data_IF_163776029246
#
_entry.id   IF_163776029246
#
_cell.length_a   1.000
_cell.length_b   1.000
_cell.length_c   1.000
_cell.angle_alpha   90.00
_cell.angle_beta   90.00
_cell.angle_gamma   90.00
#
_symmetry.space_group_name_H-M   'P 1'
#
loop_
_entity.id
_entity.type
_entity.pdbx_description
1 polymer ?
#
# COMPACT_ATOMS: atom_id res chain seq x y z
N UNK A 1 -20.18 1.05 -10.42
CA UNK A 1 -19.77 0.65 -10.32
C UNK A 1 -18.97 0.18 -8.77
N UNK A 2 -18.40 -1.07 -8.57
CA UNK A 2 -18.22 -1.31 -7.25
C UNK A 2 -17.19 -1.50 -7.27
N UNK A 3 -16.60 0.17 -6.80
CA UNK A 3 -15.15 0.25 -5.75
C UNK A 3 -14.85 -0.82 -5.00
N UNK A 4 -14.20 -1.80 -5.43
CA UNK A 4 -13.43 -2.67 -4.70
C UNK A 4 -11.61 -1.91 -4.36
N UNK A 5 -11.90 -1.58 -3.22
CA UNK A 5 -11.07 -0.96 -2.82
C UNK A 5 -10.12 -2.16 -2.38
N UNK A 6 -8.53 -1.74 -2.54
CA UNK A 6 -7.27 -2.63 -2.62
C UNK A 6 -6.39 -2.21 -1.43
N UNK A 7 -5.56 -3.01 -0.67
CA UNK A 7 -4.72 -2.61 0.12
C UNK A 7 -3.37 -2.77 -0.39
N UNK A 8 -2.01 -2.30 0.25
CA UNK A 8 -0.96 -2.81 0.42
C UNK A 8 -0.45 -3.13 1.39
N UNK A 9 -0.46 -4.43 2.38
CA UNK A 9 0.29 -4.70 3.55
C UNK A 9 1.78 -5.17 3.40
N UNK A 10 2.77 -5.09 4.25
CA UNK A 10 3.80 -5.17 4.21
C UNK A 10 3.71 -6.04 5.82
N UNK A 11 4.60 -6.96 5.26
CA UNK A 11 4.74 -8.50 6.61
C UNK A 11 6.20 -8.32 7.33
N UNK A 12 6.17 -8.59 8.70
CA UNK A 12 7.53 -8.84 8.84
C UNK A 12 8.72 -10.42 8.00
N UNK A 13 7.94 -10.98 7.76
CA UNK A 13 8.76 -12.01 7.12
C UNK A 13 7.71 -12.71 6.18
N UNK A 14 8.23 -13.30 5.21
CA UNK A 14 7.38 -14.39 3.81
C UNK A 14 6.43 -15.59 4.64
N UNK A 15 6.90 -16.06 5.54
CA UNK A 15 6.15 -16.93 6.12
C UNK A 15 4.67 -16.42 7.11
N UNK A 16 4.60 -14.73 7.18
CA UNK A 16 3.98 -14.14 7.95
C UNK A 16 2.95 -14.35 6.90
N UNK A 17 3.27 -13.50 5.75
CA UNK A 17 2.36 -12.62 3.67
C UNK A 17 1.96 -14.58 3.66
N UNK A 18 2.53 -15.44 3.92
CA UNK A 18 1.87 -17.21 3.22
C UNK A 18 0.78 -17.37 4.48
N UNK A 19 1.02 -17.69 5.76
CA UNK A 19 0.31 -17.54 6.79
C UNK A 19 -1.16 -17.04 6.67
N UNK A 20 -1.08 -15.77 6.18
CA UNK A 20 -2.26 -14.66 6.43
C UNK A 20 -3.28 -15.11 4.66
N UNK A 21 -2.15 -15.02 3.43
CA UNK A 21 -2.60 -15.53 2.33
C UNK A 21 -3.60 -17.28 2.76
N UNK A 22 -3.23 -17.47 2.71
CA UNK A 22 -3.62 -19.24 3.60
C UNK A 22 -5.06 -18.74 3.82
N UNK A 23 -5.24 -18.30 5.25
CA UNK A 23 -6.11 -17.86 6.14
C UNK A 23 -7.16 -17.22 5.67
N UNK A 24 -6.87 -15.91 4.21
CA UNK A 24 -7.50 -14.93 3.93
C UNK A 24 -8.26 -15.26 2.47
N UNK A 25 -7.01 -15.61 1.91
CA UNK A 25 -7.56 -15.62 0.02
C UNK A 25 -8.72 -15.82 -0.14
N UNK A 26 -9.95 -15.69 -1.00
CA UNK A 26 -10.59 -16.57 -1.37
C UNK A 26 -12.15 -16.36 -0.20
N UNK A 27 -11.88 -15.87 1.11
CA UNK A 27 -12.73 -15.22 2.06
C UNK A 27 -13.28 -14.20 1.56
N UNK A 28 -14.42 -13.45 1.91
CA UNK A 28 -15.22 -13.10 2.24
C UNK A 28 -14.93 -11.69 2.98
N UNK A 29 -14.80 -10.44 2.50
CA UNK A 29 -14.65 -9.52 3.67
C UNK A 29 -15.39 -9.41 4.88
N UNK A 30 -16.58 -9.23 4.58
CA UNK A 30 -17.74 -9.78 5.65
C UNK A 30 -18.06 -11.21 5.88
N UNK A 31 -18.24 -11.39 6.91
CA UNK A 31 -18.74 -12.71 7.36
C UNK A 31 -20.35 -12.76 6.94
N UNK A 32 -20.96 -13.36 6.66
CA UNK A 32 -22.38 -13.17 6.68
C UNK A 32 -22.91 -12.58 5.74
N UNK A 33 -22.53 -11.75 4.90
CA UNK A 33 -23.13 -11.03 3.73
C UNK A 33 -22.59 -11.87 2.44
N UNK A 34 -23.44 -12.49 2.14
CA UNK A 34 -23.64 -13.92 1.22
C UNK A 34 -24.29 -12.98 -0.47
N UNK A 35 -24.84 -12.32 -0.53
CA UNK A 35 -25.71 -11.62 -1.34
C UNK A 35 -24.61 -9.91 -1.96
N UNK A 36 -23.77 -9.52 -0.70
CA UNK A 36 -23.00 -8.48 -1.74
C UNK A 36 -21.31 -8.11 -0.86
N UNK A 37 -21.24 -9.37 -0.01
CA UNK A 37 -19.71 -9.93 -0.08
C UNK A 37 -18.23 -9.74 -1.31
N UNK A 38 -17.84 -9.12 -1.27
CA UNK A 38 -16.21 -8.75 -2.10
C UNK A 38 -15.33 -10.04 -1.75
N UNK A 39 -15.14 -10.52 -2.14
CA UNK A 39 -13.99 -12.10 -2.20
C UNK A 39 -12.77 -10.93 -2.05
N UNK A 40 -12.25 -11.77 -1.18
CA UNK A 40 -10.72 -11.13 -0.75
C UNK A 40 -9.75 -12.08 -2.15
N UNK A 41 -9.01 -11.13 -2.84
CA UNK A 41 -8.21 -11.48 -3.82
C UNK A 41 -6.56 -11.11 -3.47
N UNK A 42 -5.80 -11.47 -2.85
CA UNK A 42 -4.82 -11.90 -2.45
C UNK A 42 -3.40 -12.16 -3.01
N UNK A 43 -2.41 -11.05 -3.60
CA UNK A 43 -1.67 -11.79 -4.14
C UNK A 43 0.00 -10.88 -3.87
N UNK A 44 0.88 -11.44 -4.00
CA UNK A 44 2.28 -10.67 -3.91
C UNK A 44 2.30 -9.45 -4.76
N UNK A 45 2.56 -8.34 -3.99
CA UNK A 45 2.30 -7.31 -4.62
C UNK A 45 3.77 -7.16 -5.76
N UNK A 46 3.56 -6.94 -7.13
CA UNK A 46 4.86 -6.73 -7.84
C UNK A 46 6.31 -5.71 -7.41
N UNK A 47 5.36 -4.82 -6.85
CA UNK A 47 6.39 -3.66 -5.90
C UNK A 47 6.62 -3.78 -4.29
N UNK A 48 7.84 -4.24 -4.11
CA UNK A 48 8.20 -4.47 -2.70
C UNK A 48 8.32 -3.47 -2.09
N UNK A 49 7.84 -3.16 -0.70
CA UNK A 49 8.02 -1.97 0.24
C UNK A 49 7.16 -0.70 -0.02
N UNK A 50 6.94 -0.19 0.90
CA UNK A 50 6.32 1.29 1.34
C UNK A 50 6.67 2.40 0.34
N UNK A 51 8.00 2.14 -0.09
CA UNK A 51 8.33 3.27 -1.13
C UNK A 51 8.07 2.91 -2.34
N UNK A 52 8.23 1.78 -2.72
CA UNK A 52 7.50 1.60 -4.51
C UNK A 52 6.25 0.97 -4.94
N UNK A 53 5.50 0.87 -3.37
CA UNK A 53 3.81 0.85 -3.62
C UNK A 53 3.53 2.31 -3.50
N UNK A 54 4.17 3.13 -2.61
CA UNK A 54 3.67 4.73 -3.28
C UNK A 54 4.31 5.30 -4.78
N UNK A 55 5.54 5.06 -4.56
CA UNK A 55 5.77 5.26 -6.28
C UNK A 55 4.43 4.74 -7.66
N UNK A 56 4.08 3.67 -7.10
CA UNK A 56 3.81 3.00 -8.21
C UNK A 56 2.37 3.87 -8.32
N UNK A 57 1.53 4.01 -6.93
CA UNK A 57 0.76 5.21 -7.17
C UNK A 57 0.52 6.54 -7.61
N UNK A 58 1.86 6.94 -7.46
CA UNK A 58 2.28 8.43 -7.80
C UNK A 58 1.42 9.38 -7.39
N UNK A 59 2.71 10.60 -7.12
CA UNK A 59 2.24 11.17 -6.28
C UNK A 59 0.54 12.46 -6.88
N UNK A 60 0.56 12.28 -8.03
CA UNK A 60 -0.77 13.38 -8.49
C UNK A 60 -2.02 11.94 -7.94
N UNK A 61 -1.82 11.00 -7.83
CA UNK A 61 -2.87 9.99 -7.51
C UNK A 61 -3.47 9.86 -6.21
N UNK A 62 -2.15 9.72 -5.41
CA UNK A 62 -2.23 9.96 -3.90
C UNK A 62 -3.00 11.09 -3.45
N UNK A 63 -2.22 12.27 -3.80
CA UNK A 63 -3.53 13.31 -3.57
C UNK A 63 -4.52 13.38 -4.11
N UNK A 64 -5.58 13.77 -5.04
CA UNK A 64 -6.51 12.85 -5.79
C UNK A 64 -7.35 11.98 -5.02
N UNK A 65 -6.57 10.79 -4.06
CA UNK A 65 -7.22 9.87 -3.32
C UNK A 65 -7.53 10.42 -2.23
N UNK A 66 -6.25 11.11 -1.63
CA UNK A 66 -6.40 11.77 -0.39
C UNK A 66 -7.51 12.85 -0.47
N UNK A 67 -8.42 13.58 -1.04
CA UNK A 67 -8.87 14.35 -1.06
C UNK A 67 -10.89 13.14 -1.33
N UNK A 68 -10.42 12.00 -1.02
CA UNK A 68 -11.46 11.22 -1.65
C UNK A 68 -11.37 10.27 -0.60
N UNK A 69 -10.31 10.20 0.59
CA UNK A 69 -10.81 9.65 2.05
C UNK A 69 -9.67 8.07 1.53
N UNK A 70 -9.00 8.00 0.89
CA UNK A 70 -7.89 6.73 0.58
C UNK A 70 -7.02 7.30 0.45
N UNK A 71 -5.05 6.38 0.11
CA UNK A 71 -5.28 5.57 0.85
C UNK A 71 -4.71 5.89 2.78
N UNK A 72 -5.34 4.80 3.60
CA UNK A 72 -3.85 4.61 4.61
C UNK A 72 -3.45 3.89 4.83
N UNK A 73 -2.16 4.73 5.08
CA UNK A 73 -0.93 4.48 4.78
C UNK A 73 -0.72 4.05 6.52
N UNK A 74 0.14 2.77 6.59
CA UNK A 74 0.55 2.21 8.88
C UNK A 74 1.86 1.68 8.48
N UNK A 75 2.32 2.58 9.45
CA UNK A 75 3.81 2.24 9.21
C UNK A 75 3.89 1.62 10.71
N UNK A 76 4.12 0.37 10.98
CA UNK A 76 4.67 -0.37 13.03
C UNK A 76 3.44 0.14 13.66
N UNK A 77 1.74 -0.01 12.68
CA UNK A 77 0.85 -0.14 13.28
C UNK A 77 0.63 1.71 13.98
N UNK A 78 1.09 2.42 13.22
CA UNK A 78 0.88 3.69 13.17
C UNK A 78 0.51 4.42 11.75
N UNK A 79 -0.66 5.03 11.64
CA UNK A 79 -1.51 5.98 10.43
C UNK A 79 -0.18 6.81 9.88
N UNK A 80 0.31 6.70 9.28
CA UNK A 80 1.21 7.94 8.57
C UNK A 80 0.31 8.60 7.40
N UNK A 81 0.29 9.88 7.16
CA UNK A 81 0.35 11.18 5.90
C UNK A 81 0.68 10.41 4.71
N UNK A 82 0.50 9.26 3.68
CA UNK A 82 0.87 9.02 2.28
C UNK A 82 1.37 9.86 1.81
N UNK A 83 1.01 11.02 1.00
CA UNK A 83 1.57 12.01 0.31
C UNK A 83 2.64 12.64 0.96
N UNK A 84 2.78 12.63 2.36
CA UNK A 84 4.00 13.94 3.38
C UNK A 84 5.17 12.65 2.96
N UNK A 85 4.72 11.15 3.30
CA UNK A 85 5.58 9.94 3.20
C UNK A 85 6.38 10.02 1.36
N UNK A 86 5.31 9.83 1.01
CA UNK A 86 5.90 9.96 -0.47
C UNK A 86 6.70 11.31 -1.04
N UNK A 87 6.69 11.65 -0.60
CA UNK A 87 7.27 13.41 -0.98
C UNK A 87 8.54 13.55 0.05
N UNK A 88 9.00 12.74 1.20
CA UNK A 88 10.09 12.47 1.78
C UNK A 88 10.87 11.50 1.39
N UNK A 89 10.30 10.33 0.35
CA UNK A 89 11.52 9.56 -0.25
C UNK A 89 11.53 10.31 -1.49
N UNK A 90 10.92 11.59 -2.32
CA UNK A 90 11.51 11.64 -3.52
C UNK A 90 12.42 12.88 -2.81
N UNK A 91 12.59 13.66 -2.12
CA UNK A 91 13.52 14.08 -1.67
C UNK A 91 14.41 13.43 -1.47
N UNK A 92 14.55 12.40 -0.26
CA UNK A 92 15.94 11.56 -0.42
C UNK A 92 16.41 10.99 -1.37
N UNK A 93 15.73 10.95 -2.27
CA UNK A 93 16.32 10.67 -3.86
C UNK A 93 16.82 11.29 -4.89
N UNK A 94 16.30 12.41 -4.76
CA UNK A 94 17.21 13.97 -4.95
C UNK A 94 18.13 14.39 -4.68
N UNK A 95 18.30 13.99 -3.02
CA UNK A 95 19.42 14.49 -2.55
C UNK A 95 20.81 13.29 -2.21
N UNK A 96 20.49 12.15 -2.82
CA UNK A 96 21.27 11.02 -3.27
C UNK A 96 21.99 11.54 -4.32
N UNK A 97 20.71 11.72 -5.50
CA UNK A 97 21.38 12.03 -6.93
C UNK A 97 22.38 13.20 -6.86
N UNK A 98 22.09 14.13 -6.18
CA UNK A 98 22.98 15.43 -5.98
C UNK A 98 24.06 15.22 -5.41
N UNK A 99 24.08 14.33 -4.23
CA UNK A 99 25.73 14.04 -3.51
C UNK A 99 26.47 13.26 -4.30
N UNK A 100 25.91 12.44 -5.68
CA UNK A 100 26.79 11.18 -6.37
C UNK A 100 27.11 12.17 -7.40
N UNK A 101 26.96 13.68 -7.60
CA UNK A 101 27.21 14.41 -8.93
C UNK A 101 28.60 15.43 -7.83
N UNK A 102 28.86 15.05 -6.76
CA UNK A 102 29.76 16.05 -6.20
C UNK A 102 30.96 15.12 -5.31
N UNK A 103 31.06 14.18 -6.05
CA UNK A 103 32.11 13.29 -5.49
C UNK A 103 32.70 12.90 -6.72
#
# INVERSE_FOLDING_TARGET
KNNAGYVFMNFVSQEAAARFNDRWHGRYILEGSWQDGFVLKITVSKYQGVRNNLAFLGLAKLRDLATRGTPAVFVDGERVDAVKLAQSFAREAANAASSSWSA
#
